data_IF_977414089594
#
_entry.id   IF_977414089594
#
_cell.length_a   1.000
_cell.length_b   1.000
_cell.length_c   1.000
_cell.angle_alpha   90.00
_cell.angle_beta   90.00
_cell.angle_gamma   90.00
#
_symmetry.space_group_name_H-M   'P 1'
#
loop_
_entity.id
_entity.type
_entity.pdbx_description
1 polymer ?
#
# COMPACT_ATOMS: atom_id res chain seq x y z
N UNK A 1 17.52 -20.27 -0.32
CA UNK A 1 17.73 -20.99 -1.91
C UNK A 1 17.42 -20.12 -2.42
N UNK A 2 16.64 -19.32 -2.41
CA UNK A 2 15.66 -18.31 -3.28
C UNK A 2 15.94 -16.95 -3.39
N UNK A 3 17.16 -16.47 -2.34
CA UNK A 3 16.96 -14.81 -2.41
C UNK A 3 17.87 -14.17 -3.89
N UNK A 4 17.94 -14.72 -4.57
CA UNK A 4 18.74 -14.19 -5.87
C UNK A 4 17.45 -13.70 -6.41
N UNK A 5 15.92 -14.04 -6.21
CA UNK A 5 15.17 -13.45 -6.75
C UNK A 5 14.32 -12.12 -6.07
N UNK A 6 15.10 -11.63 -4.97
CA UNK A 6 15.08 -10.54 -4.69
C UNK A 6 16.00 -9.21 -5.03
N UNK A 7 16.89 -9.84 -6.18
CA UNK A 7 17.88 -8.85 -6.51
C UNK A 7 17.45 -7.81 -7.66
N UNK A 8 16.07 -8.23 -8.58
CA UNK A 8 15.61 -6.95 -9.32
C UNK A 8 15.32 -6.03 -8.43
N UNK A 9 14.40 -6.23 -7.08
CA UNK A 9 13.92 -4.97 -6.91
C UNK A 9 14.98 -4.18 -5.93
N UNK A 10 15.93 -5.28 -5.41
CA UNK A 10 17.17 -4.38 -5.15
C UNK A 10 17.91 -3.73 -5.82
N UNK A 11 17.76 -4.03 -7.11
CA UNK A 11 18.50 -2.84 -8.34
C UNK A 11 17.07 -2.03 -8.54
N UNK A 12 16.07 -1.93 -8.32
CA UNK A 12 15.03 -0.98 -8.88
C UNK A 12 15.14 -0.08 -7.66
N UNK A 13 15.69 -0.52 -6.50
CA UNK A 13 15.35 0.70 -5.42
C UNK A 13 16.82 1.18 -5.39
N UNK A 14 18.01 1.12 -5.26
CA UNK A 14 19.24 1.51 -5.86
C UNK A 14 18.94 2.37 -6.77
N UNK A 15 18.64 1.91 -7.36
CA UNK A 15 18.79 3.22 -8.94
C UNK A 15 17.59 4.22 -8.89
N UNK A 16 16.47 3.96 -8.24
CA UNK A 16 16.05 5.05 -7.00
C UNK A 16 16.52 5.73 -6.56
N UNK A 17 17.36 5.21 -5.93
CA UNK A 17 18.01 6.19 -4.54
C UNK A 17 19.27 6.79 -4.86
N UNK A 18 19.31 6.26 -6.11
CA UNK A 18 20.56 7.70 -6.99
C UNK A 18 19.88 8.88 -7.97
N UNK A 19 18.64 8.53 -8.01
CA UNK A 19 18.07 9.44 -8.46
C UNK A 19 17.40 9.46 -10.06
N UNK A 20 17.83 7.86 -10.39
CA UNK A 20 17.18 7.89 -11.75
C UNK A 20 15.63 7.72 -11.73
N UNK A 21 15.22 7.86 -12.69
CA UNK A 21 13.43 7.74 -12.74
C UNK A 21 13.08 6.09 -12.46
N UNK A 22 11.84 6.34 -12.08
CA UNK A 22 11.55 5.19 -12.13
C UNK A 22 11.04 3.85 -13.18
N UNK A 23 10.66 4.45 -14.28
CA UNK A 23 10.67 3.76 -15.62
C UNK A 23 11.75 3.27 -16.02
N UNK A 24 12.85 4.17 -16.00
CA UNK A 24 14.41 3.74 -16.75
C UNK A 24 14.75 2.40 -15.11
N UNK A 25 14.84 2.76 -14.16
CA UNK A 25 14.77 1.61 -12.71
C UNK A 25 14.39 0.27 -13.10
N UNK A 26 12.91 0.46 -13.80
CA UNK A 26 11.89 -0.74 -14.11
C UNK A 26 12.99 -1.56 -15.43
N UNK A 27 13.23 -1.09 -16.24
CA UNK A 27 13.61 -1.43 -17.32
C UNK A 27 15.01 -2.46 -16.89
N UNK A 28 15.59 -1.85 -16.16
CA UNK A 28 16.85 -2.45 -15.78
C UNK A 28 16.77 -3.75 -14.61
N UNK A 29 15.60 -3.23 -14.30
CA UNK A 29 14.75 -4.34 -13.07
C UNK A 29 14.42 -5.87 -13.98
N UNK A 30 13.79 -5.64 -14.81
CA UNK A 30 13.48 -6.52 -16.17
C UNK A 30 14.31 -7.23 -16.44
N UNK A 31 15.62 -6.30 -17.22
CA UNK A 31 16.95 -7.11 -17.76
C UNK A 31 17.73 -7.98 -16.26
N UNK A 32 18.00 -7.76 -15.27
CA UNK A 32 18.23 -8.39 -14.08
C UNK A 32 17.08 -9.47 -13.62
N UNK A 33 16.03 -9.77 -13.70
CA UNK A 33 15.19 -10.65 -13.86
C UNK A 33 15.46 -11.70 -15.37
N UNK A 34 15.73 -11.07 -16.10
CA UNK A 34 15.75 -12.27 -17.16
C UNK A 34 17.29 -12.99 -17.05
N UNK A 35 18.13 -11.96 -16.47
CA UNK A 35 19.57 -12.64 -16.09
C UNK A 35 19.66 -13.90 -15.07
N UNK A 36 18.80 -13.14 -14.44
CA UNK A 36 18.69 -14.29 -12.66
C UNK A 36 18.02 -15.22 -13.30
N UNK A 37 16.62 -15.23 -14.53
CA UNK A 37 16.17 -16.19 -14.64
C UNK A 37 16.58 -17.70 -15.72
N UNK A 38 18.23 -17.02 -15.73
CA UNK A 38 19.18 -18.24 -16.80
C UNK A 38 19.79 -18.75 -15.58
N UNK A 39 19.66 -18.61 -14.71
CA UNK A 39 20.57 -18.98 -13.55
C UNK A 39 19.93 -20.76 -13.56
N UNK A 40 18.98 -20.84 -13.57
CA UNK A 40 18.03 -21.94 -13.03
C UNK A 40 17.26 -22.64 -14.74
N UNK A 41 17.45 -23.81 -14.84
CA UNK A 41 16.91 -24.31 -16.47
C UNK A 41 15.85 -24.65 -15.83
N UNK A 42 15.47 -24.35 -14.88
CA UNK A 42 13.63 -24.70 -14.98
C UNK A 42 13.09 -23.03 -15.16
N UNK A 43 13.86 -22.09 -15.11
CA UNK A 43 13.42 -20.70 -15.31
C UNK A 43 13.49 -20.33 -16.49
N UNK A 44 14.26 -20.92 -16.88
CA UNK A 44 14.94 -20.26 -18.83
C UNK A 44 14.19 -19.30 -19.49
N UNK A 45 14.37 -18.10 -20.22
CA UNK A 45 13.41 -17.76 -20.48
C UNK A 45 13.95 -17.89 -21.64
N UNK A 46 13.25 -18.54 -22.78
CA UNK A 46 13.21 -18.77 -24.37
C UNK A 46 12.66 -17.72 -25.14
N UNK A 47 13.07 -17.13 -26.32
CA UNK A 47 12.61 -16.12 -26.59
C UNK A 47 10.78 -16.22 -26.84
N UNK A 48 9.97 -17.23 -26.83
CA UNK A 48 8.42 -17.37 -27.12
C UNK A 48 8.13 -17.31 -25.55
N UNK A 49 8.77 -17.37 -24.51
CA UNK A 49 8.47 -17.52 -22.60
C UNK A 49 8.21 -15.62 -22.62
N UNK A 50 9.59 -15.05 -23.60
CA UNK A 50 9.76 -13.91 -23.67
C UNK A 50 8.51 -12.71 -24.01
N UNK A 51 8.05 -13.24 -25.07
CA UNK A 51 7.18 -13.06 -26.55
C UNK A 51 5.56 -13.09 -25.34
N UNK A 52 5.35 -14.38 -24.60
CA UNK A 52 4.14 -14.29 -23.86
C UNK A 52 4.28 -13.61 -22.77
N UNK A 53 5.53 -13.63 -22.24
CA UNK A 53 5.57 -12.97 -20.80
C UNK A 53 5.40 -10.92 -21.26
N UNK A 54 5.78 -10.73 -21.97
CA UNK A 54 5.56 -9.42 -23.16
C UNK A 54 4.14 -9.16 -23.35
N UNK A 55 3.48 -10.16 -23.64
CA UNK A 55 1.75 -9.60 -24.33
C UNK A 55 1.17 -10.07 -22.34
N UNK A 56 1.65 -10.25 -21.60
CA UNK A 56 0.90 -10.56 -20.10
C UNK A 56 1.18 -9.46 -19.84
N UNK A 57 2.50 -8.63 -19.89
CA UNK A 57 3.18 -7.27 -19.68
C UNK A 57 2.30 -6.34 -20.14
N UNK A 58 2.12 -6.40 -21.38
CA UNK A 58 0.68 -5.60 -22.12
C UNK A 58 -0.53 -5.49 -22.05
N UNK A 59 -1.23 -6.50 -21.73
CA UNK A 59 -2.20 -6.72 -21.35
C UNK A 59 -2.88 -6.43 -20.08
N UNK A 60 -2.01 -6.17 -19.04
CA UNK A 60 -1.46 -6.29 -17.45
C UNK A 60 -1.77 -4.60 -17.56
N UNK A 61 -1.33 -3.90 -18.71
CA UNK A 61 -0.86 -2.65 -18.80
C UNK A 61 -1.86 -1.91 -19.56
N UNK A 62 -2.63 -2.43 -20.35
CA UNK A 62 -4.00 -2.09 -21.19
C UNK A 62 -4.94 -1.71 -19.89
N UNK A 63 -5.30 -2.87 -18.70
CA UNK A 63 -5.83 -2.54 -17.44
C UNK A 63 -5.99 -1.47 -17.04
N UNK A 64 -4.29 -0.93 -16.50
CA UNK A 64 -4.38 0.19 -16.08
C UNK A 64 -4.46 1.32 -17.03
N UNK A 65 -4.03 1.28 -18.07
CA UNK A 65 -4.28 2.57 -18.96
C UNK A 65 -5.57 2.93 -18.71
N UNK A 66 -6.72 2.28 -19.43
CA UNK A 66 -8.06 2.42 -19.50
C UNK A 66 -8.74 2.94 -18.46
N UNK A 67 -8.03 2.69 -17.38
CA UNK A 67 -8.88 3.20 -15.74
C UNK A 67 -7.76 4.56 -15.59
N UNK A 68 -6.61 4.67 -15.77
CA UNK A 68 -6.10 6.31 -15.80
C UNK A 68 -6.66 7.10 -17.17
N UNK A 69 -7.34 6.65 -18.19
CA UNK A 69 -7.92 7.14 -19.49
C UNK A 69 -9.12 7.80 -19.05
N UNK A 70 -9.71 6.97 -18.08
CA UNK A 70 -11.55 7.34 -17.82
C UNK A 70 -11.08 8.34 -16.29
N UNK A 71 -9.95 8.12 -15.49
CA UNK A 71 -10.21 9.50 -14.16
C UNK A 71 -9.39 10.04 -15.06
N UNK A 72 -8.73 10.15 -16.12
CA UNK A 72 -7.94 11.81 -16.63
C UNK A 72 -8.92 12.56 -16.92
N UNK A 73 -10.65 11.91 -17.72
CA UNK A 73 -11.44 12.83 -17.70
C UNK A 73 -12.36 12.87 -16.92
N UNK A 74 -12.38 12.23 -15.93
CA UNK A 74 -12.93 12.97 -14.86
C UNK A 74 -12.39 13.57 -14.37
N UNK A 75 -10.80 13.67 -14.25
CA UNK A 75 -9.87 14.80 -13.21
C UNK A 75 -9.91 16.16 -14.41
N UNK A 76 -10.60 16.11 -15.64
CA UNK A 76 -10.82 17.32 -16.89
C UNK A 76 -11.96 17.69 -16.97
N UNK A 77 -12.99 17.26 -16.45
CA UNK A 77 -14.24 17.96 -16.00
C UNK A 77 -14.49 18.28 -14.47
N UNK A 78 -13.61 17.95 -13.46
CA UNK A 78 -13.68 18.44 -11.67
C UNK A 78 -12.72 19.59 -12.15
N UNK A 79 -12.21 19.73 -12.96
CA UNK A 79 -10.53 20.99 -13.03
C UNK A 79 -11.52 22.08 -13.45
N UNK A 80 -11.93 21.63 -14.66
CA UNK A 80 -12.94 23.02 -15.48
C UNK A 80 -14.13 23.38 -14.55
N UNK A 81 -14.41 22.30 -14.07
CA UNK A 81 -15.55 22.90 -13.59
C UNK A 81 -15.72 23.63 -11.77
N UNK A 82 -14.11 23.59 -11.72
CA UNK A 82 -13.99 23.99 -10.33
C UNK A 82 -14.75 23.27 -8.99
N UNK A 83 -14.54 21.95 -9.19
CA UNK A 83 -15.39 21.28 -8.22
C UNK A 83 -14.14 19.89 -7.68
N UNK A 84 -13.31 19.97 -7.92
CA UNK A 84 -12.17 19.41 -7.51
C UNK A 84 -11.90 20.02 -6.08
N UNK A 85 -11.41 21.33 -5.77
CA UNK A 85 -11.78 21.93 -4.37
C UNK A 85 -13.05 22.12 -3.64
N UNK A 86 -14.21 22.11 -4.12
CA UNK A 86 -15.47 22.02 -3.35
C UNK A 86 -15.48 20.55 -3.10
N UNK A 87 -14.96 19.25 -4.06
CA UNK A 87 -15.39 18.26 -3.00
C UNK A 87 -14.08 17.82 -1.77
N UNK A 88 -12.85 18.61 -1.56
CA UNK A 88 -12.16 18.93 -0.79
C UNK A 88 -12.32 19.92 0.96
N UNK A 89 -13.19 20.53 0.56
CA UNK A 89 -13.77 21.35 1.31
C UNK A 89 -15.31 21.20 1.90
N UNK A 90 -16.08 20.07 1.13
CA UNK A 90 -17.03 19.42 1.57
C UNK A 90 -16.34 18.06 2.85
N UNK A 91 -15.89 18.00 2.32
CA UNK A 91 -14.77 16.64 3.69
C UNK A 91 -14.13 17.56 5.01
N UNK A 92 -13.59 18.88 4.15
CA UNK A 92 -12.70 19.50 5.43
C UNK A 92 -13.85 20.45 6.14
N UNK A 93 -14.79 20.66 5.86
CA UNK A 93 -16.26 20.93 6.54
C UNK A 93 -16.81 20.42 7.14
N UNK A 94 -17.17 18.82 6.62
CA UNK A 94 -17.80 17.59 7.72
C UNK A 94 -16.75 17.27 8.47
N UNK A 95 -15.14 17.44 8.50
CA UNK A 95 -14.36 16.99 9.16
C UNK A 95 -14.38 18.34 10.57
N UNK A 96 -14.67 19.01 10.42
CA UNK A 96 -14.73 20.60 11.15
C UNK A 96 -13.02 21.10 11.05
N UNK A 97 -12.43 20.83 9.87
CA UNK A 97 -11.16 21.28 9.86
C UNK A 97 -9.91 20.73 10.81
N UNK A 98 -10.48 19.16 11.00
CA UNK A 98 -9.73 18.34 12.02
C UNK A 98 -9.15 17.79 11.54
N UNK A 99 -7.66 17.38 10.99
CA UNK A 99 -7.04 16.53 10.21
C UNK A 99 -7.38 14.79 10.38
N UNK A 100 -7.49 14.77 11.92
CA UNK A 100 -7.91 13.09 12.10
C UNK A 100 -9.14 12.57 11.72
N UNK A 101 -10.21 13.78 11.49
CA UNK A 101 -11.04 12.95 11.68
C UNK A 101 -11.36 13.40 10.18
N UNK A 102 -10.89 13.82 9.21
CA UNK A 102 -10.51 13.87 7.46
C UNK A 102 -9.97 13.22 7.07
N UNK A 103 -8.38 12.52 7.93
CA UNK A 103 -8.56 10.84 7.29
C UNK A 103 -9.06 9.79 7.55
N UNK A 104 -9.84 9.80 8.54
CA UNK A 104 -11.49 8.67 8.88
C UNK A 104 -12.12 8.92 7.92
N UNK A 105 -13.11 9.80 7.83
CA UNK A 105 -14.14 10.55 6.54
C UNK A 105 -13.17 9.92 5.50
N UNK A 106 -12.37 10.19 4.54
CA UNK A 106 -11.11 9.45 3.10
C UNK A 106 -10.94 8.28 3.75
N UNK A 107 -11.11 7.49 4.89
CA UNK A 107 -10.59 6.00 4.61
C UNK A 107 -12.42 5.19 4.95
N UNK A 108 -13.36 5.97 5.06
CA UNK A 108 -14.35 5.35 5.25
C UNK A 108 -14.98 5.32 3.77
N UNK A 109 -14.77 6.76 2.83
CA UNK A 109 -14.90 7.08 1.78
C UNK A 109 -13.95 5.77 0.93
N UNK A 110 -13.04 5.66 0.90
CA UNK A 110 -12.49 4.87 0.26
C UNK A 110 -12.50 3.05 1.05
N UNK A 111 -12.81 3.06 1.62
CA UNK A 111 -13.48 1.12 1.74
C UNK A 111 -14.47 1.47 1.08
N UNK A 112 -15.43 1.55 1.21
CA UNK A 112 -16.71 1.95 0.03
C UNK A 112 -16.28 1.84 -1.50
N UNK A 113 -15.54 2.42 -1.61
CA UNK A 113 -15.08 2.82 -3.70
C UNK A 113 -14.36 1.65 -3.34
N UNK A 114 -13.19 0.79 -2.63
CA UNK A 114 -12.17 -0.06 -3.12
C UNK A 114 -13.32 -1.46 -2.63
N UNK A 115 -14.24 -1.55 -2.09
CA UNK A 115 -15.09 -2.37 -2.36
C UNK A 115 -15.31 -3.09 -4.00
N UNK A 116 -14.63 -3.77 -4.59
CA UNK A 116 -14.68 -4.49 -6.31
C UNK A 116 -14.26 -3.84 -7.23
N UNK A 117 -13.06 -3.02 -6.56
CA UNK A 117 -12.05 -2.49 -8.28
C UNK A 117 -10.67 -2.85 -7.67
N UNK A 118 -9.66 -3.32 -8.75
CA UNK A 118 -8.71 -3.43 -8.64
C UNK A 118 -8.11 -1.89 -7.71
N UNK A 119 -6.52 -2.41 -6.74
CA UNK A 119 -6.28 -1.58 -5.72
C UNK A 119 -5.72 0.23 -6.76
N UNK A 120 -5.30 -0.41 -8.28
CA UNK A 120 -4.57 1.01 -8.53
C UNK A 120 -5.65 1.58 -9.28
N UNK A 121 -7.63 1.29 -9.33
CA UNK A 121 -8.42 1.84 -9.59
C UNK A 121 -8.89 3.03 -8.17
N UNK A 122 -8.86 1.94 -7.18
CA UNK A 122 -9.18 2.55 -5.71
C UNK A 122 -8.56 3.26 -5.87
N UNK A 123 -7.45 3.62 -5.49
CA UNK A 123 -6.12 4.85 -5.26
C UNK A 123 -6.04 5.82 -6.21
N UNK A 124 -6.41 5.89 -7.71
CA UNK A 124 -6.41 6.83 -8.45
C UNK A 124 -8.18 7.72 -8.30
N UNK A 125 -9.12 6.77 -8.35
CA UNK A 125 -10.36 7.44 -7.64
C UNK A 125 -10.27 8.32 -6.51
N UNK A 126 -10.13 7.90 -5.28
CA UNK A 126 -9.60 8.43 -4.29
C UNK A 126 -8.57 9.40 -4.23
N UNK A 127 -7.43 9.40 -4.65
CA UNK A 127 -6.46 10.48 -4.97
C UNK A 127 -6.79 11.74 -4.86
N UNK A 128 -8.32 11.80 -6.64
CA UNK A 128 -8.48 12.80 -6.89
C UNK A 128 -9.11 13.96 -5.87
N UNK A 129 -10.06 13.56 -4.76
CA UNK A 129 -10.45 14.42 -4.26
C UNK A 129 -9.80 14.41 -2.56
N UNK A 130 -8.82 13.22 -1.89
CA UNK A 130 -8.31 13.16 -1.25
C UNK A 130 -6.90 13.94 -0.67
N UNK A 131 -6.35 13.76 -1.74
CA UNK A 131 -4.70 14.47 -2.14
C UNK A 131 -5.10 15.94 -1.85
N UNK A 132 -6.05 16.94 -2.64
CA UNK A 132 -6.48 18.20 -2.27
C UNK A 132 -6.96 18.43 -0.77
N UNK A 133 -7.79 18.14 -0.48
CA UNK A 133 -8.31 18.36 1.64
C UNK A 133 -7.02 17.67 1.92
N UNK A 134 -6.11 16.84 1.87
CA UNK A 134 -4.78 16.45 2.72
C UNK A 134 -3.78 17.59 2.80
N UNK A 135 -3.82 18.02 1.50
CA UNK A 135 -3.00 18.75 1.58
C UNK A 135 -3.31 20.50 2.02
N UNK A 136 -4.55 20.87 1.44
CA UNK A 136 -5.10 21.88 2.45
C UNK A 136 -4.97 21.83 3.42
N UNK A 137 -4.76 20.95 4.42
CA UNK A 137 -4.75 21.15 6.05
C UNK A 137 -3.63 20.98 6.45
N UNK A 138 -2.11 21.06 5.62
CA UNK A 138 -0.85 21.17 5.47
C UNK A 138 -0.08 20.15 4.95
N UNK A 139 -1.16 18.70 5.46
CA UNK A 139 0.02 17.57 4.57
C UNK A 139 0.75 17.43 3.86
N UNK A 140 1.82 17.00 3.83
CA UNK A 140 3.32 17.31 2.61
C UNK A 140 2.33 16.39 1.11
N UNK A 141 2.23 16.89 0.13
CA UNK A 141 1.89 16.10 -0.84
C UNK A 141 2.37 14.83 -1.20
N UNK A 142 3.35 14.16 -0.90
CA UNK A 142 4.26 12.73 -1.06
C UNK A 142 3.33 12.09 0.77
N UNK A 143 3.39 12.74 1.63
CA UNK A 143 2.54 12.28 2.50
C UNK A 143 0.69 11.51 2.45
N UNK A 144 -0.10 12.98 1.75
CA UNK A 144 -1.29 12.93 1.05
C UNK A 144 -1.25 11.65 0.39
N UNK A 145 -0.28 11.54 -0.83
CA UNK A 145 -0.71 10.19 -1.38
C UNK A 145 -0.39 8.78 -0.96
N UNK A 146 0.50 8.90 -0.01
CA UNK A 146 1.02 7.67 0.95
C UNK A 146 -0.17 7.19 2.03
N UNK A 147 -0.87 8.07 2.34
CA UNK A 147 -2.10 8.24 2.93
C UNK A 147 -3.28 7.28 1.88
N UNK A 148 -3.77 7.90 1.17
CA UNK A 148 -4.61 7.46 0.01
C UNK A 148 -4.09 6.15 -0.37
N UNK A 149 -3.01 6.02 -0.67
CA UNK A 149 -2.64 4.92 -1.04
C UNK A 149 -2.31 3.49 -0.51
N UNK A 150 -2.35 3.93 0.81
CA UNK A 150 -2.51 3.12 2.01
C UNK A 150 -4.00 2.60 2.49
N UNK A 151 -4.71 3.34 2.38
CA UNK A 151 -6.08 3.42 2.28
C UNK A 151 -6.67 2.68 1.20
N UNK A 152 -6.02 2.64 -0.05
CA UNK A 152 -6.84 1.98 -1.03
C UNK A 152 -6.48 0.28 -1.44
N UNK A 153 -5.08 0.22 0.28
CA UNK A 153 -5.05 -1.51 0.13
C UNK A 153 -6.28 -1.37 1.39
N UNK A 154 -6.47 -0.99 2.40
CA UNK A 154 -7.27 -1.41 3.04
C UNK A 154 -8.40 -2.80 3.07
N UNK A 155 -9.23 -2.27 1.59
CA UNK A 155 -10.37 -3.70 1.33
C UNK A 155 -9.35 -5.15 1.49
N UNK A 156 -8.05 -4.84 0.72
CA UNK A 156 -7.41 -6.54 0.49
C UNK A 156 -7.46 -6.97 2.35
N UNK A 157 -7.06 -6.34 3.21
CA UNK A 157 -6.98 -7.18 4.55
C UNK A 157 -8.45 -6.91 5.30
N UNK A 158 -9.75 -6.32 4.82
CA UNK A 158 -10.88 -5.83 5.56
C UNK A 158 -12.08 -6.57 5.10
N UNK A 159 -12.46 -7.78 6.21
CA UNK A 159 -14.00 -8.94 5.57
C UNK A 159 -14.23 -7.91 5.43
N UNK A 160 -15.72 -7.99 4.60
CA UNK A 160 -15.85 -9.55 3.41
C UNK A 160 -14.99 -9.60 2.56
N UNK A 161 -14.11 -8.38 1.78
CA UNK A 161 -13.37 -8.54 0.83
C UNK A 161 -12.19 -9.47 0.73
N UNK A 162 -11.22 -8.81 1.47
CA UNK A 162 -10.17 -9.52 2.33
C UNK A 162 -9.25 -10.86 1.26
N UNK A 163 -9.17 -10.49 0.14
CA UNK A 163 -8.70 -11.40 -1.13
C UNK A 163 -7.37 -12.24 -0.73
N UNK A 164 -6.45 -11.28 -0.35
CA UNK A 164 -4.96 -11.97 0.00
C UNK A 164 -5.19 -12.61 0.97
N UNK A 165 -5.80 -12.55 2.39
CA UNK A 165 -6.13 -13.65 2.83
C UNK A 165 -6.74 -14.96 2.66
N UNK A 166 -8.05 -14.76 1.67
CA UNK A 166 -8.74 -15.64 0.96
C UNK A 166 -7.68 -16.96 0.46
N UNK A 167 -6.88 -15.92 -0.41
CA UNK A 167 -5.86 -16.57 -1.60
C UNK A 167 -5.01 -17.44 -0.62
N UNK A 168 -4.68 -16.85 0.76
CA UNK A 168 -3.38 -17.57 1.45
C UNK A 168 -4.14 -18.86 2.26
N UNK A 169 -5.50 -18.66 2.21
CA UNK A 169 -6.27 -19.69 3.00
C UNK A 169 -6.66 -21.23 2.01
N UNK A 170 -6.76 -20.41 1.10
CA UNK A 170 -6.89 -21.86 -0.35
C UNK A 170 -5.69 -22.25 -0.58
N UNK A 171 -4.35 -22.09 -0.63
CA UNK A 171 -3.49 -22.25 -0.47
C UNK A 171 -2.51 -23.19 0.76
N UNK A 172 -3.08 -22.43 1.84
CA UNK A 172 -2.83 -23.52 3.17
C UNK A 172 -3.99 -24.28 3.50
N UNK A 173 -4.85 -24.57 2.78
CA UNK A 173 -6.07 -25.12 2.78
C UNK A 173 -6.66 -24.94 4.23
N UNK A 174 -6.71 -23.74 4.87
CA UNK A 174 -7.12 -23.66 5.81
C UNK A 174 -8.65 -22.91 5.48
N UNK A 175 -9.48 -22.99 6.87
CA UNK A 175 -10.48 -22.16 6.78
C UNK A 175 -10.50 -20.57 6.33
N UNK A 176 -11.17 -20.36 5.34
CA UNK A 176 -10.85 -19.08 4.83
C UNK A 176 -11.38 -17.92 6.08
N UNK A 177 -12.38 -17.87 6.81
CA UNK A 177 -13.06 -16.93 7.47
C UNK A 177 -12.24 -16.82 8.57
N UNK A 178 -11.69 -17.97 9.56
CA UNK A 178 -10.78 -17.94 10.16
C UNK A 178 -9.34 -17.32 9.96
N UNK A 179 -9.31 -17.37 8.78
CA UNK A 179 -8.09 -16.78 8.08
C UNK A 179 -8.36 -15.31 8.10
N UNK A 180 -9.25 -14.86 7.75
CA UNK A 180 -9.48 -13.48 7.39
C UNK A 180 -9.68 -12.63 8.93
N UNK A 181 -10.55 -13.10 10.07
CA UNK A 181 -10.45 -12.43 10.94
C UNK A 181 -9.24 -12.17 11.60
N UNK A 182 -8.08 -13.80 11.31
CA UNK A 182 -6.77 -13.63 12.18
C UNK A 182 -5.92 -12.40 11.65
N UNK A 183 -5.85 -12.63 10.26
CA UNK A 183 -4.75 -12.01 9.52
C UNK A 183 -5.61 -10.02 9.70
N UNK A 184 -6.73 -10.18 9.90
CA UNK A 184 -7.12 -8.27 10.07
C UNK A 184 -7.24 -8.26 11.43
N UNK A 185 -7.09 -8.95 12.67
CA UNK A 185 -6.72 -8.86 13.90
C UNK A 185 -5.50 -8.42 13.77
N UNK A 186 -4.23 -9.03 13.46
CA UNK A 186 -2.78 -8.88 13.51
C UNK A 186 -2.63 -7.45 12.53
N UNK A 187 -3.82 -7.05 11.29
CA UNK A 187 -3.54 -5.90 10.24
C UNK A 187 -3.49 -4.66 11.28
N UNK A 188 -4.73 -4.27 12.23
CA UNK A 188 -5.69 -3.59 12.71
C UNK A 188 -3.82 -2.48 13.11
N UNK A 189 -2.82 -2.63 13.05
CA UNK A 189 -1.93 -1.40 13.33
C UNK A 189 -1.71 -0.50 12.20
N UNK A 190 -1.93 -1.70 11.00
CA UNK A 190 -1.76 -0.52 9.37
C UNK A 190 -2.65 0.35 9.22
N UNK A 191 -4.05 0.47 9.80
CA UNK A 191 -4.97 1.70 10.35
C UNK A 191 -4.46 3.24 10.46
N UNK A 192 -3.21 2.40 11.51
CA UNK A 192 -2.22 3.77 11.88
C UNK A 192 -1.50 4.70 10.87
N UNK A 193 -1.35 3.68 9.86
CA UNK A 193 -0.18 4.41 9.01
C UNK A 193 -1.13 5.52 8.08
N UNK A 194 -1.90 5.67 7.86
CA UNK A 194 -2.03 6.95 7.69
C UNK A 194 -2.21 8.62 8.41
N UNK A 195 -2.54 7.98 9.44
CA UNK A 195 -2.08 8.69 10.89
C UNK A 195 -0.66 9.06 10.90
N UNK A 196 0.24 8.14 10.84
CA UNK A 196 1.63 8.65 10.73
C UNK A 196 1.97 8.94 9.53
N UNK A 197 1.23 8.68 8.43
CA UNK A 197 2.19 9.78 7.21
C UNK A 197 1.57 11.34 7.42
N UNK A 198 0.33 11.63 8.17
CA UNK A 198 -0.02 12.78 8.34
C UNK A 198 0.39 13.55 9.25
N UNK A 199 0.71 13.11 10.67
CA UNK A 199 1.18 13.56 11.59
C UNK A 199 2.71 13.64 12.05
N UNK A 200 3.39 12.59 11.47
CA UNK A 200 5.22 11.74 11.65
C UNK A 200 5.40 12.21 10.86
N UNK A 201 6.12 13.63 10.12
CA UNK A 201 7.06 13.93 8.56
C UNK A 201 7.99 12.65 8.53
N UNK A 202 8.78 12.03 10.09
CA UNK A 202 9.87 11.17 9.80
C UNK A 202 9.45 10.25 9.40
N UNK A 203 7.79 9.85 9.42
CA UNK A 203 7.46 8.67 9.13
C UNK A 203 7.62 8.30 7.23
N UNK A 204 7.45 9.50 6.70
CA UNK A 204 7.83 9.84 5.06
C UNK A 204 8.81 10.36 4.93
N UNK A 205 10.15 9.96 5.83
CA UNK A 205 11.63 10.53 5.50
C UNK A 205 12.31 11.88 5.45
N UNK A 206 10.56 12.68 5.33
CA UNK A 206 10.70 14.36 5.54
C UNK A 206 10.99 14.38 6.67
N UNK A 207 12.01 15.16 7.23
CA UNK A 207 12.45 15.47 8.23
C UNK A 207 13.95 15.67 8.74
N UNK A 208 14.53 15.80 10.02
CA UNK A 208 16.01 15.77 10.48
C UNK A 208 15.99 14.26 10.40
N UNK A 209 17.10 13.78 9.87
CA UNK A 209 17.84 12.32 10.44
C UNK A 209 17.22 11.46 11.83
N UNK A 210 17.44 12.67 13.02
CA UNK A 210 17.14 12.39 13.71
C UNK A 210 15.56 11.70 14.42
N UNK A 211 14.77 12.93 13.77
CA UNK A 211 13.53 12.52 13.68
C UNK A 211 13.27 11.41 13.03
N UNK A 212 13.23 11.05 11.90
CA UNK A 212 13.72 9.86 11.17
C UNK A 212 13.85 8.58 12.00
N UNK A 213 15.33 8.66 12.41
CA UNK A 213 15.98 7.50 13.38
C UNK A 213 14.31 7.35 14.57
N UNK A 214 14.32 8.21 15.18
CA UNK A 214 12.84 8.17 16.55
C UNK A 214 11.90 8.00 15.66
N UNK A 215 11.42 8.16 14.85
CA UNK A 215 10.07 7.48 14.36
C UNK A 215 9.91 6.03 13.69
N UNK A 216 11.15 5.55 13.19
CA UNK A 216 11.47 4.29 13.04
C UNK A 216 11.71 2.84 13.75
N UNK A 217 12.25 3.61 14.96
CA UNK A 217 12.43 2.77 16.38
C UNK A 217 11.53 2.98 16.80
N UNK A 218 10.38 3.73 17.21
CA UNK A 218 9.36 3.92 17.42
C UNK A 218 7.85 3.08 17.20
N UNK A 219 8.22 3.27 16.07
CA UNK A 219 7.09 2.50 14.72
C UNK A 219 7.44 0.91 14.94
N UNK A 220 8.85 0.80 14.58
CA UNK A 220 9.33 -0.53 14.83
C UNK A 220 9.17 -1.25 16.54
N UNK A 221 9.31 -0.29 17.44
CA UNK A 221 8.94 -1.72 18.45
C UNK A 221 7.80 -1.16 18.82
N UNK A 222 7.01 -0.37 18.57
CA UNK A 222 5.22 -0.26 18.59
C UNK A 222 4.43 -1.38 17.75
N UNK A 223 5.08 -1.40 17.09
CA UNK A 223 4.46 -2.79 15.89
C UNK A 223 4.75 -3.77 16.32
N UNK A 224 5.95 -4.03 17.06
CA UNK A 224 6.30 -5.43 17.39
C UNK A 224 5.33 -5.51 18.73
N UNK A 225 5.61 -4.72 19.62
CA UNK A 225 5.24 -4.75 20.71
C UNK A 225 3.32 -5.07 20.59
N UNK A 226 2.68 -4.19 19.78
CA UNK A 226 1.30 -4.29 19.19
C UNK A 226 0.73 -5.90 18.63
N UNK A 227 2.19 -7.07 17.92
CA UNK A 227 1.92 -7.77 17.46
C UNK A 227 2.22 -9.25 18.19
N UNK A 228 3.24 -8.58 19.38
CA UNK A 228 3.72 -9.46 20.64
C UNK A 228 2.60 -9.94 21.78
N UNK A 229 1.82 -8.81 21.62
CA UNK A 229 0.69 -8.55 22.97
C UNK A 229 -0.66 -9.45 22.18
N UNK A 230 -1.08 -9.36 20.69
CA UNK A 230 -1.71 -9.91 20.35
C UNK A 230 -1.66 -11.34 19.63
N UNK A 231 -0.54 -12.29 19.79
CA UNK A 231 -0.33 -12.66 19.29
C UNK A 231 -0.77 -13.99 20.50
N UNK A 232 -0.40 -13.37 21.73
CA UNK A 232 -0.94 -14.50 23.26
C UNK A 232 -0.04 -14.97 23.54
N UNK A 233 1.86 -15.09 23.02
CA UNK A 233 2.79 -15.80 23.07
C UNK A 233 2.70 -15.54 24.57
N UNK A 234 2.96 -14.40 25.02
CA UNK A 234 2.98 -13.84 26.64
C UNK A 234 2.21 -14.57 27.92
N UNK A 235 1.60 -14.77 27.69
CA UNK A 235 0.70 -16.05 28.43
C UNK A 235 0.74 -17.33 28.74
N UNK A 236 1.81 -17.84 28.10
CA UNK A 236 2.61 -19.15 27.99
C UNK A 236 3.11 -18.62 29.29
N UNK A 237 3.86 -17.36 29.39
CA UNK A 237 5.04 -17.11 30.77
C UNK A 237 4.40 -17.38 31.75
N UNK A 238 3.24 -16.55 32.08
CA UNK A 238 2.31 -17.18 33.11
C UNK A 238 1.77 -18.51 33.32
N UNK A 239 1.32 -19.13 32.52
CA UNK A 239 0.96 -20.59 32.02
C UNK A 239 2.00 -21.40 32.70
N UNK A 240 3.27 -21.25 32.88
CA UNK A 240 4.40 -21.87 33.15
C UNK A 240 4.31 -22.10 34.63
N UNK A 241 4.51 -20.66 35.48
CA UNK A 241 4.79 -20.59 36.91
C UNK A 241 3.37 -21.19 37.46
N UNK A 242 2.47 -21.67 37.26
CA UNK A 242 1.45 -22.46 37.93
C UNK A 242 1.49 -24.10 37.63
N UNK A 243 2.54 -24.83 36.88
CA UNK A 243 2.83 -25.86 36.93
C UNK A 243 4.23 -26.00 37.82
N UNK A 244 4.87 -25.43 38.62
CA UNK A 244 5.84 -26.04 39.27
C UNK A 244 5.55 -25.63 40.57
#
# INVERSE_FOLDING_TARGET
>A
KEWFYILPLVIITILMLMGYSPGYSAILGIVSCIVVAWFRKDTRITPWRFVEASRAGAEASLKIGATVGVIGIIIGVLTYSGLVLTFADIVIELADGALWLTILLIALASLVLGMGVPVTAAYLITAVVAVPALTELGVNPIAAHMIVYWLSQDSNITPPVCIAAFAGATIAKANMWKTAFTAFKFAKFLYLGPFLFGYVPGFTLNGSWTDILIAFVLIFFGTWAYSWTLSGIWLRWFRKEKTS
#
